data_IF_566444728194
#
_entry.id   IF_566444728194
#
_cell.length_a   1.000
_cell.length_b   1.000
_cell.length_c   1.000
_cell.angle_alpha   90.00
_cell.angle_beta   90.00
_cell.angle_gamma   90.00
#
_symmetry.space_group_name_H-M   'P 1'
#
loop_
_entity.id
_entity.type
_entity.pdbx_description
1 polymer ?
#
# COMPACT_ATOMS: atom_id res chain seq x y z
N UNK A 1 27.31 40.66 23.39
CA UNK A 1 26.14 41.46 23.21
C UNK A 1 25.67 41.14 21.50
N UNK A 2 24.98 39.70 21.56
CA UNK A 2 23.40 40.09 21.55
C UNK A 2 22.83 41.11 20.72
N UNK A 3 22.56 39.83 19.23
CA UNK A 3 21.76 39.19 18.66
C UNK A 3 20.33 40.53 18.21
N UNK A 4 19.51 39.93 16.75
CA UNK A 4 18.38 39.71 16.60
C UNK A 4 18.43 40.14 14.96
N UNK A 5 18.70 39.34 14.28
CA UNK A 5 17.83 39.88 12.85
C UNK A 5 17.02 38.08 12.79
N UNK A 6 15.68 38.62 13.21
CA UNK A 6 14.55 37.65 12.33
C UNK A 6 14.76 37.29 11.39
N UNK A 7 14.89 36.17 10.45
CA UNK A 7 14.61 35.68 9.09
C UNK A 7 13.52 34.88 9.26
N UNK A 8 12.61 35.41 9.04
CA UNK A 8 11.03 35.16 8.92
C UNK A 8 11.10 33.38 8.11
N UNK A 9 10.43 32.52 8.59
CA UNK A 9 10.62 31.34 7.85
C UNK A 9 9.38 32.00 6.73
N UNK A 10 9.57 31.71 5.45
CA UNK A 10 8.43 31.63 4.20
C UNK A 10 8.69 30.56 3.67
N UNK A 11 9.29 29.51 3.65
CA UNK A 11 9.79 28.07 3.11
C UNK A 11 8.84 27.02 3.13
N UNK A 12 7.44 26.98 3.79
CA UNK A 12 6.82 26.23 4.40
C UNK A 12 5.40 25.84 3.25
N UNK A 13 4.91 26.55 2.66
CA UNK A 13 3.68 26.76 2.10
C UNK A 13 3.75 26.76 0.21
N UNK A 14 5.22 25.96 0.08
CA UNK A 14 5.08 25.93 -1.65
C UNK A 14 5.00 24.79 -2.03
N UNK A 15 5.27 23.58 -0.90
CA UNK A 15 5.19 21.81 -0.83
C UNK A 15 3.30 21.37 -1.05
N UNK A 16 2.63 22.06 -0.52
CA UNK A 16 1.68 21.50 -0.67
C UNK A 16 0.43 21.89 -1.81
N UNK A 17 0.75 22.83 -2.78
CA UNK A 17 -0.11 22.68 -4.28
C UNK A 17 0.75 22.32 -5.56
N UNK A 18 1.38 21.81 -5.39
CA UNK A 18 2.42 21.57 -6.67
C UNK A 18 2.23 20.17 -7.74
N UNK A 19 1.33 19.19 -6.96
CA UNK A 19 0.91 18.06 -7.51
C UNK A 19 -0.67 17.64 -7.07
N UNK A 20 -1.54 18.15 -7.67
CA UNK A 20 -2.62 16.82 -8.29
C UNK A 20 -2.33 16.77 -9.20
N UNK A 21 -1.70 15.58 -9.43
CA UNK A 21 -1.16 14.59 -10.06
C UNK A 21 -2.18 13.43 -9.93
N UNK A 22 -2.96 13.35 -10.90
CA UNK A 22 -3.83 12.18 -10.72
C UNK A 22 -3.18 10.43 -10.45
N UNK A 23 -3.09 10.21 -8.99
CA UNK A 23 -2.59 9.17 -8.64
C UNK A 23 -3.50 7.98 -8.88
N UNK A 24 -3.15 7.56 -10.08
CA UNK A 24 -4.08 6.19 -10.18
C UNK A 24 -4.42 5.25 -9.15
N UNK A 25 -3.23 4.65 -8.40
CA UNK A 25 -2.98 3.49 -7.63
C UNK A 25 -4.88 3.60 -7.36
N UNK A 26 -5.36 2.80 -6.99
CA UNK A 26 -6.51 2.05 -6.26
C UNK A 26 -6.25 1.71 -4.77
N UNK A 27 -4.82 0.73 -4.30
CA UNK A 27 -4.40 0.18 -2.96
C UNK A 27 -4.54 1.36 -2.24
N UNK A 28 -4.03 2.77 -2.61
CA UNK A 28 -4.19 4.12 -1.79
C UNK A 28 -5.55 4.64 -1.33
N UNK A 29 -6.48 4.18 -1.75
CA UNK A 29 -8.33 4.20 -1.59
C UNK A 29 -8.82 3.02 -0.22
N UNK A 30 -7.51 1.95 -0.37
CA UNK A 30 -7.87 0.64 0.67
C UNK A 30 -7.40 1.40 2.16
N UNK A 31 -8.30 1.59 3.00
CA UNK A 31 -8.19 1.93 4.39
C UNK A 31 -7.47 0.95 5.17
N UNK A 32 -6.34 1.15 5.59
CA UNK A 32 -5.61 0.43 6.72
C UNK A 32 -6.02 0.63 8.11
N UNK A 33 -7.46 0.55 7.99
CA UNK A 33 -8.40 0.71 9.51
C UNK A 33 -7.66 -0.57 10.38
N UNK A 34 -6.81 -0.31 11.55
CA UNK A 34 -6.80 -1.18 12.56
C UNK A 34 -7.49 -1.21 13.95
N UNK A 35 -8.52 -2.17 14.29
CA UNK A 35 -9.70 -1.84 14.90
C UNK A 35 -9.32 -3.42 16.21
N UNK A 36 -9.41 -2.73 17.34
CA UNK A 36 -8.86 -3.78 18.14
C UNK A 36 -10.53 -3.30 19.21
N UNK A 37 -11.16 -4.38 19.34
CA UNK A 37 -12.40 -4.58 20.23
C UNK A 37 -13.31 -5.48 20.64
N UNK A 38 -14.07 -5.50 21.87
CA UNK A 38 -15.02 -6.81 21.81
C UNK A 38 -15.93 -7.05 20.50
N UNK A 39 -16.06 -8.07 20.09
CA UNK A 39 -17.15 -8.74 18.98
C UNK A 39 -16.56 -9.05 17.51
N UNK A 40 -17.15 -8.90 16.80
CA UNK A 40 -16.90 -9.52 15.47
C UNK A 40 -15.93 -8.14 14.25
N UNK A 41 -15.05 -8.63 13.80
CA UNK A 41 -14.25 -7.82 12.55
C UNK A 41 -15.83 -7.23 11.98
N UNK A 42 -16.36 -7.33 11.36
CA UNK A 42 -17.23 -6.80 10.39
C UNK A 42 -18.04 -5.93 11.31
N UNK A 43 -18.18 -6.30 12.51
CA UNK A 43 -18.97 -4.90 13.40
C UNK A 43 -18.39 -3.71 13.93
N UNK A 44 -16.84 -4.12 14.08
CA UNK A 44 -15.61 -3.69 14.59
C UNK A 44 -15.29 -2.19 13.43
N UNK A 45 -15.24 -3.13 12.57
CA UNK A 45 -15.20 -2.25 10.60
C UNK A 45 -16.05 -1.22 11.00
N UNK A 46 -17.55 -1.84 10.70
CA UNK A 46 -18.61 -1.04 10.25
C UNK A 46 -18.97 0.17 11.26
N UNK A 47 -18.77 -0.02 12.67
CA UNK A 47 -18.63 1.41 13.46
C UNK A 47 -17.35 2.56 13.02
N UNK A 48 -16.19 1.56 12.71
CA UNK A 48 -14.68 2.99 12.48
C UNK A 48 -15.31 3.52 11.42
N UNK A 49 -15.88 2.80 10.24
CA UNK A 49 -16.32 3.36 8.95
C UNK A 49 -17.81 4.81 9.03
N UNK A 50 -18.59 3.99 9.67
CA UNK A 50 -19.62 4.95 10.47
C UNK A 50 -19.14 5.85 10.85
N UNK A 51 -18.41 6.21 12.10
CA UNK A 51 -17.80 7.12 12.61
C UNK A 51 -16.29 7.85 11.68
N UNK A 52 -16.29 7.79 10.69
CA UNK A 52 -15.37 8.39 9.91
C UNK A 52 -15.90 8.32 8.66
N UNK A 53 -17.45 9.14 8.32
CA UNK A 53 -18.22 8.68 7.00
C UNK A 53 -17.35 9.03 5.90
N UNK A 54 -16.58 10.05 5.75
CA UNK A 54 -15.63 10.49 4.73
C UNK A 54 -14.67 9.35 4.07
N UNK A 55 -14.19 8.17 4.48
CA UNK A 55 -13.59 7.02 4.27
C UNK A 55 -14.45 6.24 3.53
N UNK A 56 -15.51 6.64 3.93
CA UNK A 56 -16.17 5.34 2.93
C UNK A 56 -16.66 6.02 1.65
N UNK A 57 -16.94 7.17 1.91
CA UNK A 57 -17.19 7.94 0.43
C UNK A 57 -15.86 7.75 -0.32
N UNK A 58 -14.60 7.97 0.03
CA UNK A 58 -13.33 7.50 -0.45
C UNK A 58 -13.41 6.59 -1.19
N UNK A 59 -13.56 5.49 -0.72
CA UNK A 59 -13.79 3.87 -0.97
C UNK A 59 -14.49 4.02 -2.30
N UNK A 60 -16.13 4.15 -2.06
CA UNK A 60 -17.06 3.69 -3.10
C UNK A 60 -16.62 5.10 -4.46
N UNK A 61 -15.83 5.96 -4.80
CA UNK A 61 -15.82 6.54 -5.32
C UNK A 61 -14.80 6.07 -5.90
N UNK A 62 -13.74 5.34 -5.36
CA UNK A 62 -11.87 5.39 -5.96
C UNK A 62 -12.77 3.65 -7.05
N UNK A 63 -13.76 3.00 -6.07
CA UNK A 63 -14.48 2.32 -7.36
C UNK A 63 -15.13 2.27 -8.30
N UNK A 64 -15.87 3.40 -8.47
CA UNK A 64 -16.88 3.70 -8.94
C UNK A 64 -15.94 4.14 -10.57
N UNK A 65 -14.55 5.02 -10.45
CA UNK A 65 -13.55 5.67 -11.22
C UNK A 65 -12.65 4.51 -11.66
N UNK A 66 -12.68 3.08 -10.88
CA UNK A 66 -11.33 1.98 -11.31
C UNK A 66 -11.94 1.84 -12.65
N UNK A 67 -10.86 2.19 -13.86
CA UNK A 67 -11.58 1.86 -15.10
C UNK A 67 -11.24 0.25 -15.27
N UNK A 68 -12.18 -0.49 -14.68
CA UNK A 68 -11.43 -2.57 -14.90
C UNK A 68 -12.68 -3.23 -14.74
N UNK A 69 -13.26 -4.05 -15.27
CA UNK A 69 -14.43 -5.02 -15.25
C UNK A 69 -15.37 -4.79 -14.40
N UNK A 70 -16.46 -4.68 -14.61
CA UNK A 70 -17.31 -4.06 -13.45
C UNK A 70 -17.54 -5.24 -11.99
N UNK A 71 -18.18 -6.40 -12.63
CA UNK A 71 -18.16 -7.54 -11.62
C UNK A 71 -17.39 -7.73 -10.48
N UNK A 72 -16.28 -7.30 -10.26
CA UNK A 72 -14.79 -7.67 -9.24
C UNK A 72 -15.67 -6.44 -8.46
N UNK A 73 -15.73 -5.29 -9.21
CA UNK A 73 -15.88 -4.25 -8.42
C UNK A 73 -17.32 -4.23 -7.41
N UNK A 74 -18.21 -4.52 -7.95
CA UNK A 74 -19.32 -4.42 -7.68
C UNK A 74 -19.57 -5.21 -6.60
N UNK A 75 -19.11 -6.17 -6.62
CA UNK A 75 -18.54 -7.62 -5.46
C UNK A 75 -18.38 -6.71 -4.32
N UNK A 76 -17.25 -6.34 -4.49
CA UNK A 76 -16.40 -5.93 -3.49
C UNK A 76 -17.37 -4.34 -2.81
N UNK A 77 -18.21 -3.50 -3.28
CA UNK A 77 -18.69 -2.50 -3.13
C UNK A 77 -19.97 -3.55 -2.65
N UNK A 78 -20.58 -4.32 -2.82
CA UNK A 78 -21.77 -5.74 -1.80
C UNK A 78 -21.17 -5.38 -0.64
N UNK A 79 -19.90 -5.79 -0.24
CA UNK A 79 -19.46 -6.70 0.90
C UNK A 79 -19.08 -5.17 1.65
N UNK A 80 -18.65 -4.35 1.37
CA UNK A 80 -18.71 -3.33 2.08
C UNK A 80 -20.03 -2.73 2.52
N UNK A 81 -21.10 -2.33 1.51
CA UNK A 81 -22.51 -2.25 1.79
C UNK A 81 -22.82 -2.91 2.93
N UNK A 82 -22.89 -4.52 3.17
CA UNK A 82 -23.25 -5.53 4.13
C UNK A 82 -22.87 -5.56 4.97
N UNK A 83 -21.86 -5.16 5.05
CA UNK A 83 -20.62 -5.12 6.28
C UNK A 83 -21.28 -3.74 7.09
N UNK A 84 -21.41 -2.66 6.28
CA UNK A 84 -22.15 -1.30 7.07
C UNK A 84 -23.67 -1.31 7.18
N UNK A 85 -24.11 -2.17 6.71
CA UNK A 85 -25.80 -2.82 7.13
C UNK A 85 -25.92 -3.26 8.61
N UNK A 86 -24.81 -3.96 8.99
CA UNK A 86 -24.82 -4.86 10.18
C UNK A 86 -25.46 -6.33 10.15
N UNK A 87 -25.85 -5.90 9.40
CA UNK A 87 -27.05 -7.69 9.40
C UNK A 87 -26.83 -8.97 9.07
N UNK A 88 -26.05 -8.79 8.35
CA UNK A 88 -25.23 -10.00 7.29
C UNK A 88 -24.16 -10.45 7.89
N UNK A 89 -23.94 -11.62 8.44
CA UNK A 89 -22.99 -12.85 9.49
C UNK A 89 -21.56 -12.69 8.75
N UNK A 90 -20.58 -12.00 9.49
CA UNK A 90 -18.99 -11.86 9.14
C UNK A 90 -18.79 -12.57 7.81
N UNK A 91 -19.45 -14.37 7.95
CA UNK A 91 -18.66 -15.29 7.24
C UNK A 91 -19.46 -14.63 5.67
N UNK A 92 -20.91 -14.20 6.06
CA UNK A 92 -20.88 -14.11 4.34
C UNK A 92 -20.63 -12.89 3.88
N UNK A 93 -19.95 -11.89 4.35
CA UNK A 93 -19.01 -10.50 4.46
C UNK A 93 -18.03 -11.08 3.48
N UNK A 94 -17.37 -11.99 4.12
CA UNK A 94 -16.09 -12.37 3.95
C UNK A 94 -16.30 -13.19 2.41
N UNK A 95 -17.03 -13.79 2.31
CA UNK A 95 -17.36 -15.03 0.99
C UNK A 95 -17.78 -13.89 -0.28
N UNK A 96 -18.48 -12.34 0.14
CA UNK A 96 -18.51 -11.87 -0.60
C UNK A 96 -16.64 -11.34 -1.53
N UNK A 97 -16.23 -10.99 -0.07
CA UNK A 97 -14.78 -10.72 -0.56
C UNK A 97 -13.83 -11.94 -1.31
N UNK A 98 -14.00 -12.91 -0.62
CA UNK A 98 -13.49 -13.72 -1.55
C UNK A 98 -13.78 -13.98 -3.33
N UNK A 99 -15.01 -14.01 -3.22
CA UNK A 99 -16.00 -14.02 -4.70
C UNK A 99 -14.95 -12.63 -5.73
N UNK A 100 -14.77 -11.69 -4.90
CA UNK A 100 -14.88 -10.40 -5.87
C UNK A 100 -13.53 -10.77 -6.07
N UNK A 101 -12.51 -11.43 -5.26
CA UNK A 101 -11.05 -11.77 -5.19
C UNK A 101 -10.36 -12.84 -6.47
N UNK A 102 -11.55 -13.93 -6.54
CA UNK A 102 -11.74 -14.76 -7.51
C UNK A 102 -11.96 -14.37 -8.58
N UNK A 103 -13.05 -13.48 -8.97
CA UNK A 103 -13.22 -12.91 -10.26
C UNK A 103 -12.04 -11.83 -10.79
N UNK A 104 -11.61 -11.04 -9.79
CA UNK A 104 -10.35 -10.02 -10.07
C UNK A 104 -8.81 -11.11 -10.52
N UNK A 105 -8.47 -12.38 -10.32
CA UNK A 105 -7.94 -13.08 -10.46
C UNK A 105 -8.18 -13.59 -11.58
N UNK A 106 -9.43 -13.95 -12.15
CA UNK A 106 -10.25 -14.46 -13.34
C UNK A 106 -10.15 -13.17 -14.70
N UNK A 107 -10.14 -12.23 -14.08
CA UNK A 107 -10.18 -11.27 -14.99
C UNK A 107 -8.46 -11.10 -15.47
N UNK A 108 -7.85 -11.06 -14.63
CA UNK A 108 -6.06 -11.01 -14.87
C UNK A 108 -5.62 -12.08 -15.77
N UNK A 109 -6.10 -13.65 -15.79
CA UNK A 109 -5.97 -14.79 -16.28
C UNK A 109 -6.65 -14.84 -17.60
N UNK A 110 -7.76 -14.33 -17.83
CA UNK A 110 -8.62 -13.48 -18.84
C UNK A 110 -8.16 -12.95 -20.22
N UNK A 111 -7.40 -12.14 -19.15
CA UNK A 111 -6.45 -10.80 -20.07
C UNK A 111 -5.93 -11.31 -20.68
N UNK A 112 -4.77 -12.04 -20.06
CA UNK A 112 -3.91 -12.63 -20.44
C UNK A 112 -3.92 -13.36 -21.88
N UNK A 113 -4.22 -14.90 -21.30
CA UNK A 113 -4.97 -15.98 -22.32
C UNK A 113 -5.71 -15.63 -23.13
N UNK A 114 -6.64 -15.01 -22.88
CA UNK A 114 -8.36 -15.49 -23.39
C UNK A 114 -8.71 -13.91 -23.86
N UNK A 115 -7.66 -12.51 -23.88
CA UNK A 115 -8.03 -11.09 -24.79
C UNK A 115 -9.11 -11.69 -25.65
N UNK A 116 -8.52 -12.43 -27.07
CA UNK A 116 -9.35 -12.77 -28.28
C UNK A 116 -10.78 -12.79 -28.10
N UNK A 117 -10.88 -13.74 -27.11
CA UNK A 117 -12.44 -14.63 -26.79
C UNK A 117 -13.40 -12.93 -26.08
N UNK A 118 -12.80 -12.07 -24.63
CA UNK A 118 -12.99 -11.60 -24.56
C UNK A 118 -13.52 -10.03 -25.32
N UNK A 119 -12.54 -10.12 -26.63
CA UNK A 119 -12.54 -8.66 -27.45
C UNK A 119 -14.25 -8.42 -28.03
N UNK A 120 -14.96 -9.52 -27.84
CA UNK A 120 -16.53 -9.70 -28.72
C UNK A 120 -17.48 -9.10 -27.14
N UNK A 121 -16.96 -8.73 -26.16
CA UNK A 121 -18.35 -8.81 -24.98
C UNK A 121 -17.55 -7.39 -24.64
N UNK A 122 -19.30 -6.93 -24.38
CA UNK A 122 -19.68 -5.07 -23.89
C UNK A 122 -17.56 -4.38 -23.42
N UNK A 123 -17.52 -4.93 -22.57
CA UNK A 123 -16.00 -4.91 -21.69
C UNK A 123 -14.69 -5.54 -22.20
N UNK A 124 -14.88 -5.84 -23.37
CA UNK A 124 -13.75 -6.57 -23.92
C UNK A 124 -12.25 -5.23 -24.36
N UNK A 125 -12.43 -4.43 -24.41
CA UNK A 125 -11.88 -3.30 -24.96
C UNK A 125 -10.76 -3.07 -23.36
N UNK A 126 -11.29 -3.55 -21.83
CA UNK A 126 -11.06 -3.49 -20.69
C UNK A 126 -9.54 -4.66 -20.59
N UNK A 127 -10.15 -6.15 -21.25
CA UNK A 127 -9.30 -6.75 -21.48
C UNK A 127 -8.20 -6.99 -21.89
N UNK A 128 -8.45 -6.10 -23.12
CA UNK A 128 -7.58 -5.73 -24.00
C UNK A 128 -6.28 -4.47 -23.18
N UNK A 129 -6.96 -3.85 -22.52
CA UNK A 129 -6.07 -2.92 -21.85
C UNK A 129 -5.06 -3.31 -20.66
N UNK A 130 -5.62 -3.88 -19.90
CA UNK A 130 -5.13 -4.31 -19.03
C UNK A 130 -3.43 -5.81 -19.60
N UNK A 131 -4.63 -6.58 -20.79
CA UNK A 131 -3.08 -7.18 -21.36
C UNK A 131 -2.02 -6.06 -21.96
N UNK A 132 -2.02 -4.58 -22.62
CA UNK A 132 -1.06 -4.05 -23.07
C UNK A 132 -0.44 -2.88 -22.13
N UNK A 133 -1.74 -2.52 -21.23
CA UNK A 133 -0.95 -1.55 -20.39
C UNK A 133 -0.56 -1.83 -19.23
N UNK A 134 0.58 -1.27 -18.96
CA UNK A 134 1.37 -1.79 -17.36
C UNK A 134 0.53 -0.80 -16.44
N UNK A 135 0.15 -0.29 -16.61
CA UNK A 135 -0.58 0.90 -15.10
C UNK A 135 -2.11 -0.24 -15.21
N UNK A 136 -2.60 -0.46 -16.58
CA UNK A 136 -4.06 -0.72 -16.06
C UNK A 136 -3.87 -2.55 -15.61
N UNK A 137 -2.46 -3.03 -15.83
CA UNK A 137 -2.34 -4.59 -15.53
C UNK A 137 -2.34 -4.45 -13.71
N UNK A 138 -1.33 -3.37 -13.40
CA UNK A 138 -1.28 -3.21 -12.27
C UNK A 138 -2.16 -2.55 -11.36
N UNK A 139 -3.53 -2.13 -11.94
CA UNK A 139 -4.40 -1.56 -10.78
C UNK A 139 -5.03 -3.00 -10.89
N UNK A 140 -5.39 -3.91 -11.53
CA UNK A 140 -6.04 -5.11 -11.60
C UNK A 140 -5.04 -5.94 -10.63
N UNK A 141 -4.08 -5.81 -10.48
CA UNK A 141 -3.85 -6.38 -9.59
C UNK A 141 -4.02 -5.77 -7.96
N UNK A 142 -4.08 -4.64 -8.09
CA UNK A 142 -4.27 -3.80 -6.92
C UNK A 142 -5.89 -4.09 -6.23
N UNK A 143 -6.86 -4.01 -7.57
CA UNK A 143 -8.09 -4.56 -6.95
C UNK A 143 -8.40 -5.62 -6.44
N UNK A 144 -7.69 -6.77 -7.00
CA UNK A 144 -6.99 -8.05 -6.49
C UNK A 144 -6.80 -8.22 -4.99
N UNK A 145 -5.79 -7.57 -5.16
CA UNK A 145 -5.21 -7.02 -3.84
C UNK A 145 -6.21 -6.77 -2.39
N UNK A 146 -6.76 -5.47 -3.23
CA UNK A 146 -8.09 -5.16 -2.30
C UNK A 146 -9.26 -5.93 -1.51
N UNK A 147 -9.57 -7.16 -2.78
CA UNK A 147 -10.50 -7.86 -2.59
C UNK A 147 -10.01 -9.30 -1.34
N UNK A 148 -8.38 -9.23 -1.81
CA UNK A 148 -8.30 -10.25 -0.75
C UNK A 148 -7.93 -9.63 0.76
N UNK A 149 -7.26 -8.35 1.09
CA UNK A 149 -7.29 -7.98 1.82
C UNK A 149 -8.31 -7.68 2.79
N UNK A 150 -9.77 -7.60 2.38
CA UNK A 150 -10.99 -7.29 2.99
C UNK A 150 -11.49 -8.53 3.53
N UNK A 151 -11.33 -10.10 1.94
CA UNK A 151 -11.60 -11.37 2.66
C UNK A 151 -10.68 -11.65 4.20
N UNK A 152 -9.05 -11.44 4.18
CA UNK A 152 -8.20 -12.06 5.28
C UNK A 152 -9.16 -11.10 6.27
N UNK A 153 -9.12 -9.81 6.42
CA UNK A 153 -9.71 -9.06 7.69
C UNK A 153 -10.94 -9.84 7.97
N UNK A 154 -11.77 -10.12 7.31
CA UNK A 154 -12.95 -10.99 7.74
C UNK A 154 -12.92 -12.02 8.38
N UNK A 155 -11.47 -12.78 8.54
CA UNK A 155 -10.81 -14.16 8.65
C UNK A 155 -11.50 -14.06 10.33
N UNK A 156 -12.16 -15.79 10.35
CA UNK A 156 -12.22 -16.12 11.69
C UNK A 156 -10.53 -16.36 12.41
N UNK A 157 -9.77 -15.56 12.89
CA UNK A 157 -8.70 -15.75 13.42
C UNK A 157 -8.37 -14.78 14.43
N UNK A 158 -7.45 -14.33 15.59
CA UNK A 158 -7.57 -13.43 16.71
C UNK A 158 -6.53 -12.50 15.91
N UNK A 159 -5.40 -12.66 14.61
CA UNK A 159 -4.98 -11.19 14.35
C UNK A 159 -4.81 -11.78 12.70
N UNK A 160 -6.12 -11.21 11.97
CA UNK A 160 -6.55 -11.26 10.52
C UNK A 160 -5.52 -10.49 9.90
N UNK A 161 -5.52 -9.24 10.25
CA UNK A 161 -4.53 -8.26 10.13
C UNK A 161 -3.04 -8.90 9.41
N UNK A 162 -2.35 -9.96 10.17
CA UNK A 162 -1.56 -10.81 9.81
C UNK A 162 -1.64 -11.37 8.50
N UNK A 163 -3.21 -12.47 8.43
CA UNK A 163 -3.31 -12.89 7.18
C UNK A 163 -3.27 -11.62 5.92
N UNK A 164 -3.81 -10.70 6.16
CA UNK A 164 -4.12 -9.42 5.40
C UNK A 164 -2.69 -8.75 5.12
N UNK A 165 -1.42 -8.79 5.71
CA UNK A 165 -0.42 -8.48 5.47
C UNK A 165 0.33 -9.37 4.56
N UNK A 166 0.60 -10.70 4.90
CA UNK A 166 0.85 -11.90 4.01
C UNK A 166 0.24 -11.64 2.76
N UNK A 167 -0.52 -11.90 2.67
CA UNK A 167 -1.52 -11.70 1.13
C UNK A 167 -1.18 -11.02 0.54
N UNK A 168 -0.98 -9.35 0.81
CA UNK A 168 -0.57 -8.39 -0.03
C UNK A 168 1.24 -8.47 -0.06
N UNK A 169 1.84 -9.16 0.87
CA UNK A 169 3.59 -9.44 0.86
C UNK A 169 3.43 -10.43 -0.31
N UNK A 170 2.55 -11.46 -0.47
CA UNK A 170 3.01 -13.01 -1.51
C UNK A 170 2.29 -11.86 -2.78
N UNK A 171 1.56 -11.20 -2.85
CA UNK A 171 0.69 -10.82 -4.27
C UNK A 171 1.98 -10.13 -4.86
N UNK A 172 2.53 -9.04 -4.02
CA UNK A 172 3.57 -8.56 -4.96
C UNK A 172 4.39 -8.73 -5.16
N UNK A 173 5.32 -10.15 -3.55
CA UNK A 173 6.08 -10.85 -4.59
C UNK A 173 6.45 -11.66 -5.00
N UNK A 174 5.42 -12.02 -5.56
CA UNK A 174 5.15 -13.34 -6.60
C UNK A 174 4.31 -13.18 -7.35
N UNK A 175 3.62 -12.55 -7.89
CA UNK A 175 2.69 -12.13 -8.66
C UNK A 175 3.27 -11.05 -9.61
N UNK A 176 3.20 -9.76 -9.34
CA UNK A 176 3.38 -8.49 -9.43
C UNK A 176 5.09 -8.53 -9.89
N UNK A 177 5.56 -8.93 -9.00
CA UNK A 177 7.46 -9.28 -9.53
C UNK A 177 7.34 -10.46 -10.54
N UNK A 178 6.61 -11.11 -10.65
CA UNK A 178 6.63 -12.05 -11.97
C UNK A 178 6.30 -11.89 -13.13
N UNK A 179 5.10 -10.99 -13.37
CA UNK A 179 4.19 -10.57 -14.22
C UNK A 179 5.24 -10.07 -15.30
N UNK A 180 5.00 -11.07 -16.66
CA UNK A 180 6.12 -10.37 -17.79
C UNK A 180 6.14 -9.28 -18.36
N UNK A 181 5.12 -8.45 -17.88
CA UNK A 181 4.77 -7.37 -19.01
C UNK A 181 5.35 -6.61 -18.13
N UNK A 182 5.35 -6.20 -16.69
CA UNK A 182 5.36 -5.22 -15.41
C UNK A 182 6.93 -5.46 -15.50
N UNK A 183 7.72 -7.09 -15.18
CA UNK A 183 9.10 -6.78 -15.25
C UNK A 183 9.55 -6.05 -16.80
N UNK A 184 9.19 -6.44 -17.68
CA UNK A 184 9.70 -5.66 -19.13
C UNK A 184 10.22 -4.20 -18.61
N UNK A 185 8.88 -3.58 -18.56
CA UNK A 185 8.96 -2.07 -18.28
C UNK A 185 9.88 -1.39 -17.13
N UNK A 186 9.87 -2.37 -16.07
CA UNK A 186 10.94 -2.22 -15.16
C UNK A 186 12.36 -2.21 -15.83
N UNK A 187 12.29 -3.33 -16.37
CA UNK A 187 14.21 -3.50 -17.45
C UNK A 187 14.36 -2.31 -17.93
N UNK A 188 13.41 -1.75 -18.78
CA UNK A 188 13.27 -0.52 -19.96
C UNK A 188 13.71 0.45 -19.41
N UNK A 189 13.11 0.88 -18.11
CA UNK A 189 13.24 1.53 -16.49
C UNK A 189 14.94 1.87 -16.36
N UNK A 190 15.02 0.70 -16.17
CA UNK A 190 16.33 0.22 -15.28
C UNK A 190 17.79 0.44 -16.88
N UNK A 191 17.29 0.50 -18.34
CA UNK A 191 18.30 0.59 -18.71
C UNK A 191 18.42 1.94 -19.01
N UNK A 192 17.86 2.72 -19.23
CA UNK A 192 18.22 4.00 -19.53
C UNK A 192 19.41 4.92 -18.82
N UNK A 193 20.20 5.63 -20.05
CA UNK A 193 21.44 6.08 -19.86
C UNK A 193 20.94 7.68 -18.68
N UNK A 194 21.59 7.43 -17.81
CA UNK A 194 21.77 7.94 -16.94
C UNK A 194 23.34 8.76 -16.28
N UNK A 195 23.26 10.16 -16.07
CA UNK A 195 24.40 10.66 -15.47
C UNK A 195 24.74 9.91 -14.28
N UNK A 196 26.15 9.50 -14.16
CA UNK A 196 25.99 8.39 -12.81
C UNK A 196 26.38 9.78 -11.45
N UNK A 197 27.01 10.90 -11.37
CA UNK A 197 26.71 11.77 -10.79
C UNK A 197 25.58 12.15 -10.13
N UNK A 198 24.58 12.53 -10.94
CA UNK A 198 23.41 13.26 -10.85
C UNK A 198 22.04 12.71 -11.11
N UNK A 199 22.40 11.86 -11.42
CA UNK A 199 20.96 10.64 -11.59
C UNK A 199 20.20 11.27 -13.03
N UNK A 200 20.29 12.39 -13.72
CA UNK A 200 19.88 12.70 -14.88
C UNK A 200 19.84 12.21 -15.83
N UNK A 201 18.19 11.67 -16.63
CA UNK A 201 18.44 10.95 -17.62
C UNK A 201 18.89 11.83 -18.89
N UNK A 202 19.93 11.29 -19.88
CA UNK A 202 20.52 11.41 -20.92
C UNK A 202 19.88 10.98 -22.12
N UNK A 203 18.13 10.59 -21.64
CA UNK A 203 17.28 10.31 -23.08
C UNK A 203 16.34 10.50 -22.11
N UNK A 204 15.12 10.54 -23.10
CA UNK A 204 13.76 10.52 -22.94
C UNK A 204 13.15 9.30 -22.39
N UNK A 205 12.91 9.85 -21.24
CA UNK A 205 11.87 8.24 -20.83
C UNK A 205 10.50 8.06 -22.03
N UNK A 206 9.92 6.97 -21.78
CA UNK A 206 8.79 6.78 -22.28
C UNK A 206 7.34 7.05 -21.10
N UNK A 207 6.33 8.03 -21.57
CA UNK A 207 5.45 8.35 -20.10
C UNK A 207 4.89 7.21 -19.64
N UNK A 208 4.51 6.35 -20.28
CA UNK A 208 3.69 5.22 -20.01
C UNK A 208 4.93 4.42 -18.68
N UNK A 209 6.07 4.12 -19.39
CA UNK A 209 7.17 3.59 -18.12
C UNK A 209 7.47 4.55 -17.12
N UNK A 210 7.55 5.96 -17.14
CA UNK A 210 7.72 6.76 -16.07
C UNK A 210 6.32 6.84 -15.06
N UNK A 211 5.26 6.48 -15.50
CA UNK A 211 3.92 6.70 -14.69
C UNK A 211 4.04 5.33 -13.88
N UNK A 212 4.42 4.08 -14.56
CA UNK A 212 4.42 2.92 -13.97
C UNK A 212 5.27 2.96 -13.16
N UNK A 213 6.54 3.79 -12.91
CA UNK A 213 7.63 3.49 -11.96
C UNK A 213 6.96 4.47 -10.68
N UNK A 214 6.54 5.30 -10.94
CA UNK A 214 5.69 6.27 -9.99
C UNK A 214 4.70 5.54 -9.05
N UNK A 215 3.67 4.99 -10.23
CA UNK A 215 2.19 4.18 -9.55
C UNK A 215 3.00 2.68 -8.67
N UNK A 216 4.49 2.42 -9.20
CA UNK A 216 5.04 1.07 -7.95
C UNK A 216 5.82 1.69 -6.73
N UNK A 217 6.56 2.98 -6.97
CA UNK A 217 6.97 3.68 -5.55
C UNK A 217 5.51 3.85 -4.99
N UNK A 218 4.38 4.34 -5.24
CA UNK A 218 3.85 4.60 -4.57
C UNK A 218 2.44 3.36 -3.59
N UNK A 219 2.94 2.12 -4.69
CA UNK A 219 2.09 1.04 -4.18
C UNK A 219 3.20 0.43 -3.06
N UNK A 220 3.96 0.47 -3.07
CA UNK A 220 5.12 0.37 -2.32
C UNK A 220 4.83 1.01 -0.95
N UNK A 221 5.08 2.07 -0.95
CA UNK A 221 4.80 3.20 0.46
C UNK A 221 3.63 2.78 0.93
N UNK A 222 2.22 2.40 0.37
CA UNK A 222 1.00 2.52 0.93
C UNK A 222 0.79 1.26 1.51
N UNK A 223 1.89 -0.13 0.63
CA UNK A 223 1.66 -1.76 1.25
C UNK A 223 2.46 -1.86 2.18
N UNK A 224 4.22 -1.33 2.70
CA UNK A 224 5.20 -1.58 3.27
C UNK A 224 5.29 0.02 3.90
N UNK A 225 5.05 1.03 3.88
CA UNK A 225 5.33 1.91 4.79
C UNK A 225 6.98 2.36 4.95
N UNK A 226 7.33 2.58 6.03
CA UNK A 226 8.85 2.66 6.39
C UNK A 226 9.12 1.07 6.20
N UNK A 227 8.59 0.02 6.08
CA UNK A 227 9.32 -1.33 5.93
C UNK A 227 9.88 -1.38 4.64
N UNK A 228 9.28 -0.81 3.75
CA UNK A 228 9.85 -0.76 2.35
C UNK A 228 11.50 -1.29 2.22
N UNK A 229 12.08 -1.32 3.15
CA UNK A 229 13.43 -1.47 2.92
C UNK A 229 14.01 -2.74 4.06
N UNK A 230 12.96 -3.35 4.54
CA UNK A 230 13.10 -4.66 5.66
C UNK A 230 14.01 -5.50 4.74
N UNK A 231 15.49 -5.78 5.73
CA UNK A 231 16.42 -6.63 5.34
C UNK A 231 16.19 -7.86 5.38
N UNK A 232 14.93 -8.18 6.10
CA UNK A 232 14.58 -9.95 5.80
C UNK A 232 13.48 -9.98 5.08
N UNK A 233 13.16 -8.98 4.45
CA UNK A 233 11.95 -9.41 3.13
C UNK A 233 13.04 -9.72 1.91
N UNK A 234 12.64 -10.62 0.87
CA UNK A 234 13.97 -11.68 0.38
C UNK A 234 14.14 -10.46 -0.93
N UNK A 235 14.98 -9.16 -1.22
CA UNK A 235 16.02 -8.98 -1.00
C UNK A 235 16.78 -7.26 -1.07
N UNK A 236 15.78 -6.88 -0.37
CA UNK A 236 15.77 -4.95 -0.62
C UNK A 236 15.47 -4.19 -1.33
N UNK A 237 14.40 -3.70 -1.83
CA UNK A 237 14.26 -2.67 -3.53
C UNK A 237 14.36 -1.66 -3.23
N UNK A 238 14.44 -0.89 -4.44
CA UNK A 238 13.94 0.13 -4.18
C UNK A 238 12.65 0.43 -5.31
N UNK A 239 12.63 -0.80 -5.81
CA UNK A 239 11.14 -0.38 -6.63
C UNK A 239 10.86 -2.59 -6.70
N UNK A 240 9.74 -2.68 -6.91
CA UNK A 240 9.29 -4.44 -6.91
C UNK A 240 10.01 -5.24 -8.02
N UNK A 241 11.08 -4.56 -8.96
CA UNK A 241 12.09 -5.11 -10.05
C UNK A 241 13.49 -4.47 -9.53
N UNK A 242 13.54 -3.29 -8.74
CA UNK A 242 15.12 -2.99 -8.92
C UNK A 242 15.53 -3.14 -7.27
N UNK A 243 16.84 -4.18 -7.45
CA UNK A 243 17.12 -4.71 -6.21
C UNK A 243 18.25 -3.94 -5.49
N UNK A 244 18.46 -2.98 -3.80
CA UNK A 244 19.58 -2.88 -3.80
C UNK A 244 20.52 -3.43 -3.58
N UNK A 245 20.86 -4.46 -3.82
CA UNK A 245 21.63 -5.55 -3.93
C UNK A 245 22.49 -5.38 -5.09
N UNK A 246 22.42 -4.81 -6.42
CA UNK A 246 22.69 -4.73 -7.83
C UNK A 246 22.80 -3.10 -7.77
N UNK A 247 22.07 -2.36 -7.19
CA UNK A 247 22.55 -0.82 -7.38
C UNK A 247 23.72 -0.22 -6.71
N UNK A 248 24.33 -1.36 -5.73
CA UNK A 248 25.43 -1.09 -4.96
C UNK A 248 26.51 -1.55 -5.57
N UNK A 249 26.66 -1.94 -6.67
CA UNK A 249 27.77 -2.61 -7.44
C UNK A 249 28.78 -2.18 -8.20
N UNK A 250 27.97 -0.67 -9.20
CA UNK A 250 28.50 -0.12 -9.94
C UNK A 250 27.97 1.25 -9.53
N UNK A 251 28.90 2.76 -10.47
CA UNK A 251 28.14 3.89 -10.42
C UNK A 251 27.07 3.87 -10.98
N UNK A 252 27.10 3.28 -12.61
CA UNK A 252 26.01 3.26 -13.22
C UNK A 252 24.72 2.53 -12.64
N UNK A 253 24.96 1.58 -11.93
CA UNK A 253 23.59 0.98 -11.24
C UNK A 253 23.01 1.82 -10.03
N UNK A 254 24.28 2.50 -9.12
CA UNK A 254 23.80 3.51 -8.49
C UNK A 254 23.10 4.42 -8.95
N UNK A 255 23.19 5.11 -10.07
CA UNK A 255 22.30 5.99 -10.74
C UNK A 255 21.09 6.14 -10.83
N UNK A 256 20.74 5.19 -10.79
CA UNK A 256 19.12 4.50 -10.79
C UNK A 256 18.09 5.14 -9.68
N UNK A 257 19.16 4.84 -8.53
CA UNK A 257 18.70 5.24 -6.63
C UNK A 257 18.61 7.39 -6.99
N UNK A 258 19.19 8.05 -7.57
CA UNK A 258 19.20 9.36 -7.76
C UNK A 258 18.35 9.93 -8.83
N UNK A 259 17.59 8.75 -9.93
CA UNK A 259 16.72 9.16 -11.08
C UNK A 259 15.37 10.09 -9.96
N UNK A 260 15.16 11.39 -11.00
CA UNK A 260 14.49 12.18 -10.49
C UNK A 260 12.96 11.49 -9.79
N UNK A 261 12.70 10.45 -10.62
CA UNK A 261 11.60 9.77 -10.19
C UNK A 261 11.27 9.55 -9.01
N UNK A 262 12.77 8.34 -8.70
CA UNK A 262 13.19 7.97 -7.51
C UNK A 262 12.94 9.05 -5.97
N UNK A 263 14.00 10.07 -6.73
CA UNK A 263 13.73 10.83 -5.41
C UNK A 263 12.65 11.99 -5.14
N UNK A 264 11.79 11.30 -5.81
CA UNK A 264 10.52 12.73 -5.91
C UNK A 264 9.50 11.65 -5.19
N UNK A 265 9.48 10.44 -5.47
CA UNK A 265 8.39 9.63 -5.26
C UNK A 265 8.45 8.10 -4.00
N UNK A 266 10.30 8.36 -4.42
CA UNK A 266 10.14 7.38 -3.47
C UNK A 266 10.59 7.24 -2.32
N UNK A 267 10.60 8.57 -1.55
CA UNK A 267 10.66 8.87 -0.04
C UNK A 267 11.57 8.32 0.93
N UNK A 268 13.28 8.46 0.10
CA UNK A 268 14.36 7.85 1.16
C UNK A 268 14.80 8.85 1.09
N UNK A 269 15.78 8.71 2.21
CA UNK A 269 16.77 9.61 2.65
C UNK A 269 18.64 8.98 1.88
N UNK A 270 19.37 9.73 1.29
CA UNK A 270 20.33 9.01 0.99
C UNK A 270 21.74 9.75 1.88
N UNK A 271 22.74 9.51 2.78
CA UNK A 271 23.42 9.98 2.78
C UNK A 271 24.86 9.84 2.28
N UNK A 272 25.56 10.57 1.96
CA UNK A 272 27.11 10.23 1.15
C UNK A 272 28.36 10.78 2.26
N UNK A 273 28.95 9.72 2.71
CA UNK A 273 30.14 10.15 3.75
C UNK A 273 31.48 9.75 3.04
N UNK A 274 32.21 10.48 2.46
CA UNK A 274 33.78 10.22 1.94
C UNK A 274 34.81 9.14 2.95
N UNK A 275 34.90 8.03 2.81
CA UNK A 275 35.85 6.86 3.57
C UNK A 275 37.06 6.56 2.55
N UNK A 276 37.60 5.60 3.93
CA UNK A 276 38.94 5.03 3.18
C UNK A 276 40.08 6.27 2.63
N UNK A 277 40.18 7.58 3.44
CA UNK A 277 40.82 8.73 2.88
C UNK A 277 40.25 9.36 1.34
N UNK A 278 39.11 9.14 1.44
CA UNK A 278 38.45 9.85 0.29
C UNK A 278 38.24 9.09 -1.07
N UNK A 279 39.20 7.72 -0.88
CA UNK A 279 38.86 6.69 -2.02
C UNK A 279 38.09 5.97 -2.51
N UNK A 280 36.89 6.24 -1.50
CA UNK A 280 35.57 5.25 -1.35
C UNK A 280 34.30 6.27 -1.12
N UNK A 281 33.03 6.33 -1.24
CA UNK A 281 32.20 6.82 -0.55
C UNK A 281 31.04 5.89 0.37
N UNK A 282 31.29 6.04 1.13
CA UNK A 282 29.92 5.04 1.87
C UNK A 282 28.57 5.73 1.68
N UNK A 283 27.78 5.39 1.16
CA UNK A 283 26.51 5.36 0.94
C UNK A 283 25.38 4.66 1.63
N UNK A 284 24.71 5.53 2.86
CA UNK A 284 23.57 5.25 3.61
C UNK A 284 22.45 5.39 3.37
N UNK A 285 21.86 4.61 2.94
CA UNK A 285 20.14 4.65 2.29
C UNK A 285 18.92 4.23 3.14
N UNK A 286 18.29 4.87 4.14
CA UNK A 286 17.35 4.66 4.70
C UNK A 286 15.86 5.49 4.11
N UNK A 287 14.40 5.00 4.67
CA UNK A 287 13.27 5.30 4.36
C UNK A 287 13.39 6.59 5.59
N UNK A 288 12.74 7.75 4.94
CA UNK A 288 12.36 9.24 5.29
C UNK A 288 11.41 8.79 6.50
N UNK A 289 10.91 9.56 7.15
CA UNK A 289 9.70 10.00 7.89
C UNK A 289 8.16 9.59 7.03
N UNK A 290 7.51 8.76 7.52
CA UNK A 290 6.50 8.74 6.63
C UNK A 290 4.61 8.68 7.47
N UNK A 291 3.94 9.45 6.38
CA UNK A 291 2.40 9.06 7.14
C UNK A 291 2.02 8.61 6.60
N UNK A 292 1.44 7.34 6.86
CA UNK A 292 -0.11 6.25 6.15
C UNK A 292 -1.25 6.41 6.35
N UNK A 293 -1.03 8.25 6.78
CA UNK A 293 -2.23 8.04 7.45
C UNK A 293 -3.47 8.43 5.28
N UNK A 294 -4.52 7.71 5.48
CA UNK A 294 -5.07 7.79 4.07
C UNK A 294 -5.63 9.92 4.18
N UNK A 295 -5.98 10.07 5.06
CA UNK A 295 -6.04 11.89 5.36
C UNK A 295 -5.25 12.26 6.59
N UNK A 296 -4.76 13.28 6.15
CA UNK A 296 -4.11 14.29 7.46
C UNK A 296 -4.61 14.62 8.10
N UNK A 297 -5.87 14.73 8.28
CA UNK A 297 -7.21 15.29 9.53
C UNK A 297 -7.40 14.18 10.26
N UNK A 298 -7.55 12.57 9.91
CA UNK A 298 -7.37 11.60 10.83
C UNK A 298 -6.36 11.59 11.96
N UNK A 299 -6.75 11.37 13.28
CA UNK A 299 -5.51 11.70 14.12
C UNK A 299 -5.11 9.94 13.88
N UNK A 300 -3.47 9.80 14.69
CA UNK A 300 -3.11 8.79 14.67
C UNK A 300 -3.90 7.16 15.20
N UNK A 301 -4.46 7.63 16.36
CA UNK A 301 -5.32 6.54 17.30
C UNK A 301 -6.54 7.03 17.92
N UNK A 302 -7.59 6.34 17.53
CA UNK A 302 -8.79 7.29 18.29
C UNK A 302 -9.44 5.85 19.27
N UNK A 303 -9.87 6.21 20.39
CA UNK A 303 -10.61 5.37 20.93
C UNK A 303 -12.60 5.70 20.80
N UNK A 304 -13.45 5.01 20.10
CA UNK A 304 -14.76 4.92 20.03
C UNK A 304 -15.58 4.11 20.70
N UNK A 305 -16.60 5.02 21.63
CA UNK A 305 -17.35 4.00 22.31
C UNK A 305 -18.70 4.26 21.62
N UNK A 306 -19.21 2.61 21.47
CA UNK A 306 -20.52 2.57 20.52
C UNK A 306 -21.92 1.97 21.31
N UNK A 307 -22.46 2.76 21.93
CA UNK A 307 -23.88 2.58 22.50
C UNK A 307 -24.67 1.29 21.66
N UNK A 308 -24.43 0.07 22.06
CA UNK A 308 -25.79 -0.93 20.99
C UNK A 308 -26.59 -0.86 21.96
N UNK A 309 -27.46 0.06 20.67
CA UNK A 309 -29.18 0.13 20.68
C UNK A 309 -29.50 -1.99 21.01
N UNK A 310 -29.70 -2.06 21.52
CA UNK A 310 -30.92 -3.96 21.84
C UNK A 310 -32.16 -4.34 20.63
N UNK A 311 -31.95 -3.31 19.59
CA UNK A 311 -32.39 -3.43 18.42
C UNK A 311 -32.31 -4.89 17.42
N UNK A 312 -31.08 -5.10 17.31
CA UNK A 312 -30.24 -5.97 16.65
C UNK A 312 -30.38 -7.57 17.18
N UNK A 313 -31.64 -8.07 17.62
CA UNK A 313 -31.84 -9.41 18.53
C UNK A 313 -33.21 -9.76 17.80
N UNK A 314 -33.04 -10.85 16.73
CA UNK A 314 -33.99 -12.07 16.64
C UNK A 314 -34.74 -11.72 15.76
N UNK A 315 -35.19 -11.55 14.57
CA UNK A 315 -36.19 -11.97 13.67
C UNK A 315 -36.24 -13.77 13.63
N UNK A 316 -36.15 -14.48 14.56
CA UNK A 316 -36.72 -15.84 14.32
C UNK A 316 -37.63 -16.04 14.49
N UNK A 317 -38.32 -16.08 13.30
CA UNK A 317 -39.61 -16.11 13.31
C UNK A 317 -40.03 -17.80 13.94
N UNK A 318 -40.80 -17.56 15.15
CA UNK A 318 -41.67 -18.52 15.49
C UNK A 318 -43.15 -18.55 15.61
N UNK A 319 -44.24 -18.85 14.70
CA UNK A 319 -45.44 -19.12 14.89
C UNK A 319 -46.05 -20.35 15.93
N UNK A 320 -45.82 -19.46 17.01
CA UNK A 320 -47.09 -20.68 17.44
C UNK A 320 -47.56 -19.25 19.00
N UNK A 321 -48.95 -19.51 19.05
CA UNK A 321 -49.33 -18.99 20.28
C UNK A 321 -49.72 -19.24 21.99
N UNK A 322 -49.30 -19.03 22.98
CA UNK A 322 -50.26 -18.79 23.88
C UNK A 322 -50.10 -17.73 24.93
N UNK A 323 -50.96 -17.39 26.19
CA UNK A 323 -51.38 -16.62 26.63
C UNK A 323 -50.72 -16.53 27.98
N UNK A 324 -50.88 -15.01 28.68
CA UNK A 324 -51.35 -14.60 30.24
C UNK A 324 -50.34 -14.85 31.11
N UNK A 325 -49.31 -14.52 32.23
CA UNK A 325 -49.76 -13.09 33.08
C UNK A 325 -48.50 -12.63 33.85
N UNK A 326 -49.40 -11.39 33.99
CA UNK A 326 -48.50 -10.57 34.78
C UNK A 326 -47.40 -11.02 35.94
N UNK A 327 -46.32 -10.35 36.11
CA UNK A 327 -46.10 -10.20 37.40
C UNK A 327 -44.55 -9.11 37.51
N UNK A 328 -44.57 -7.82 37.74
CA UNK A 328 -43.25 -6.88 38.02
C UNK A 328 -42.65 -7.94 38.35
N UNK A 329 -41.24 -7.67 38.50
CA UNK A 329 -40.15 -7.34 39.09
C UNK A 329 -39.83 -6.42 38.24
N UNK A 330 -39.49 -4.97 38.78
CA UNK A 330 -38.85 -4.25 38.01
C UNK A 330 -36.75 -4.68 38.73
N UNK A 331 -36.20 -5.10 37.79
CA UNK A 331 -34.97 -5.26 37.83
C UNK A 331 -34.18 -4.48 36.27
N UNK A 332 -33.77 -3.22 36.69
CA UNK A 332 -33.08 -2.99 35.97
C UNK A 332 -31.75 -3.12 35.80
N UNK A 333 -31.81 -4.08 34.86
CA UNK A 333 -30.03 -4.34 34.67
C UNK A 333 -30.06 -4.24 32.78
N UNK A 334 -29.87 -3.98 32.63
CA UNK A 334 -29.48 -3.38 31.09
C UNK A 334 -28.56 -2.09 31.10
N UNK A 335 -26.94 -2.71 31.97
CA UNK A 335 -25.75 -1.96 31.73
C UNK A 335 -25.54 -2.70 30.45
N UNK A 336 -25.82 -2.66 29.68
CA UNK A 336 -24.65 -2.89 28.10
C UNK A 336 -23.54 -1.98 28.52
N UNK A 337 -22.41 -2.83 28.74
CA UNK A 337 -21.48 -1.98 28.31
C UNK A 337 -21.63 -1.53 26.94
N UNK A 338 -20.98 0.23 27.02
CA UNK A 338 -20.72 0.39 25.12
C UNK A 338 -19.68 -0.12 24.61
N UNK A 339 -19.98 -0.41 23.50
CA UNK A 339 -18.98 -1.21 23.01
C UNK A 339 -17.58 -0.29 22.26
N UNK A 340 -16.20 -0.66 23.41
CA UNK A 340 -15.25 0.62 23.02
C UNK A 340 -14.54 -0.21 22.25
N UNK A 341 -13.70 0.49 21.09
CA UNK A 341 -13.51 0.05 20.28
C UNK A 341 -12.14 0.71 19.43
N UNK A 342 -10.80 0.58 19.50
CA UNK A 342 -9.86 1.67 19.34
C UNK A 342 -9.36 1.48 17.80
N UNK A 343 -9.60 2.33 17.09
CA UNK A 343 -8.73 2.33 16.16
C UNK A 343 -7.87 3.28 15.56
N UNK A 344 -6.50 2.60 14.88
CA UNK A 344 -5.10 3.42 14.38
C UNK A 344 -5.91 3.88 13.14
N UNK A 345 -5.10 4.84 12.63
CA UNK A 345 -5.15 5.32 11.18
C UNK A 345 -3.96 5.35 10.08
N UNK A 346 -2.86 5.41 11.41
CA UNK A 346 -0.97 5.85 10.52
C UNK A 346 0.19 4.46 10.60
N UNK A 347 -1.06 3.25 10.50
CA UNK A 347 -0.40 2.34 9.81
C UNK A 347 -0.12 1.48 8.60
N UNK A 348 0.53 0.70 7.84
CA UNK A 348 1.03 0.31 6.93
C UNK A 348 0.08 -0.73 6.66
N UNK A 349 -0.19 -1.07 5.75
CA UNK A 349 -1.09 -2.20 5.27
C UNK A 349 -0.36 -3.66 5.58
N UNK A 350 0.92 -3.41 5.69
CA UNK A 350 1.89 -4.63 5.86
C UNK A 350 2.96 -4.26 6.88
N UNK A 351 2.33 -4.86 8.73
CA UNK A 351 3.37 -4.72 9.02
C UNK A 351 4.23 -5.38 9.26
N UNK A 352 5.57 -5.49 9.96
CA UNK A 352 6.56 -6.47 9.70
C UNK A 352 6.45 -8.05 10.34
N UNK A 353 6.17 -9.00 9.96
CA UNK A 353 6.31 -10.38 10.24
C UNK A 353 7.00 -10.77 11.33
N UNK A 354 8.18 -10.45 11.67
CA UNK A 354 9.34 -10.83 12.40
C UNK A 354 10.00 -9.90 13.29
N UNK A 355 9.72 -9.33 14.22
CA UNK A 355 10.15 -8.94 15.42
C UNK A 355 11.15 -9.62 16.11
N UNK A 356 12.30 -9.75 16.43
CA UNK A 356 13.31 -10.45 17.47
C UNK A 356 13.27 -10.07 18.45
N UNK A 357 13.33 -10.31 19.69
CA UNK A 357 13.56 -9.82 21.14
C UNK A 357 14.41 -8.65 21.40
N UNK A 358 15.34 -8.65 20.51
CA UNK A 358 16.49 -7.61 20.34
C UNK A 358 15.97 -6.16 19.53
N UNK A 359 14.47 -6.10 19.17
CA UNK A 359 14.17 -5.31 18.01
C UNK A 359 13.04 -4.63 18.79
N UNK A 360 12.82 -5.32 19.39
CA UNK A 360 11.51 -4.22 20.70
C UNK A 360 11.81 -2.72 21.54
N UNK A 361 13.64 -3.37 21.29
CA UNK A 361 14.01 -2.05 21.82
C UNK A 361 14.38 -0.81 20.59
N UNK A 362 13.81 -0.86 19.40
CA UNK A 362 14.80 -0.88 18.68
C UNK A 362 13.55 -0.81 17.70
N UNK A 363 12.15 0.34 17.63
CA UNK A 363 11.54 0.87 16.24
C UNK A 363 12.85 1.49 15.23
N UNK A 364 14.20 1.26 14.81
CA UNK A 364 15.34 1.81 14.03
C UNK A 364 14.63 1.68 12.83
N UNK A 365 14.15 2.89 12.25
CA UNK A 365 14.56 3.01 10.67
C UNK A 365 15.67 2.20 9.88
N UNK A 366 15.28 1.34 9.22
CA UNK A 366 16.31 0.47 8.72
C UNK A 366 17.08 0.92 7.50
N UNK A 367 18.41 1.12 7.62
CA UNK A 367 19.36 1.52 6.62
C UNK A 367 20.48 0.51 6.12
N UNK A 368 20.53 1.20 5.13
CA UNK A 368 21.51 0.30 4.09
C UNK A 368 21.99 0.89 3.96
N UNK A 369 23.79 0.20 4.05
CA UNK A 369 24.83 1.04 3.69
C UNK A 369 25.96 -0.05 2.78
N UNK A 370 26.35 0.91 2.00
CA UNK A 370 27.50 -0.06 0.67
C UNK A 370 28.28 1.04 0.01
N UNK A 371 29.44 0.51 0.01
CA UNK A 371 30.21 1.91 -0.98
C UNK A 371 30.56 1.17 -2.54
N UNK A 372 31.07 3.09 -2.89
CA UNK A 372 31.37 2.71 -4.02
C UNK A 372 33.09 3.62 -4.54
N UNK A 373 33.65 2.86 -4.93
CA UNK A 373 34.76 3.64 -5.34
C UNK A 373 34.55 5.30 -5.83
N UNK A 374 35.56 6.15 -5.17
CA UNK A 374 35.30 7.67 -5.61
C UNK A 374 35.50 7.74 -7.09
N UNK A 375 35.19 8.30 -7.89
CA UNK A 375 35.37 8.40 -9.06
C UNK A 375 36.35 9.39 -8.89
N UNK A 376 38.03 8.99 -9.81
CA UNK A 376 39.30 9.03 -9.87
C UNK A 376 39.32 10.89 -10.83
N UNK A 377 39.16 11.88 -11.00
CA UNK A 377 38.76 12.75 -12.21
C UNK A 377 40.58 12.98 -12.38
N UNK A 378 41.61 12.90 -11.53
CA UNK A 378 42.46 13.46 -12.00
C UNK A 378 43.44 12.18 -12.65
N UNK A 379 42.77 10.97 -12.69
CA UNK A 379 43.65 9.68 -13.73
C UNK A 379 43.52 10.67 -15.01
N UNK A 380 44.85 9.78 -14.92
CA UNK A 380 45.75 10.12 -16.73
C UNK A 380 45.08 9.35 -17.90
N UNK A 381 44.88 9.23 -19.00
CA UNK A 381 44.17 8.49 -20.34
C UNK A 381 45.50 6.59 -19.64
N UNK A 382 46.46 6.87 -19.79
CA UNK A 382 46.92 5.47 -19.28
C UNK A 382 46.00 4.73 -18.20
N UNK A 383 45.79 5.53 -17.26
CA UNK A 383 45.61 4.93 -15.84
C UNK A 383 43.81 4.59 -16.38
N UNK A 384 43.58 5.17 -17.38
CA UNK A 384 41.81 4.78 -17.56
C UNK A 384 41.64 3.77 -18.54
N UNK A 385 42.74 3.54 -19.70
CA UNK A 385 42.95 2.28 -20.75
C UNK A 385 43.10 0.77 -19.88
N UNK A 386 44.09 1.25 -18.83
CA UNK A 386 44.94 -0.17 -18.17
C UNK A 386 43.47 -0.70 -16.99
N UNK A 387 43.20 0.10 -16.68
CA UNK A 387 42.38 -0.18 -15.14
C UNK A 387 40.87 -0.18 -15.22
N UNK A 388 40.30 0.60 -16.37
CA UNK A 388 38.55 0.56 -16.33
C UNK A 388 38.20 -0.65 -17.81
N UNK A 389 39.04 -1.19 -18.27
CA UNK A 389 38.79 -2.51 -18.53
C UNK A 389 38.58 -3.71 -18.22
#
# INVERSE_FOLDING_TARGET
MTSSMHISSTAASSVGNAMLEVERSFLRHVIPLRVQGAGSMATLYRHAFIHQEHLIHRLLRALETVPLPALPRMLLAEGFQRMLEGQTPQRDIRALFEEAENEARRVLIQAEFHSDNCQHQEEGYLYTAIKRDPLMRLLAYELRAACGYYAQLMAISSQPEEGAAALLRTLIASDVRTDPLLVDVMLRFEALHRNEETGERLESCDSPVEEFVKECLLLERDAFGVFRFDARGDNRHLVHCIKLGDIGKTPRSFAVTIDPILQQHGNFILERTPVHQGRWVEHRLSCAPESHRVDSRLPSLETLSVTLNSTETTTTTTSSTHNSNNNNNNSTISGEEPLSLLVRYDEPLCRRHKETTREKDAAIHHIEVFELAARDTSRGFWEKWFLDR
#
